data_IF_544654602184
#
_entry.id   IF_544654602184
#
_cell.length_a   1.000
_cell.length_b   1.000
_cell.length_c   1.000
_cell.angle_alpha   90.00
_cell.angle_beta   90.00
_cell.angle_gamma   90.00
#
_symmetry.space_group_name_H-M   'P 1'
#
loop_
_entity.id
_entity.type
_entity.pdbx_description
1 polymer ?
#
# COMPACT_ATOMS: atom_id res chain seq x y z
N UNK A 1 -17.82 15.71 -2.43
CA UNK A 1 -16.73 14.52 -2.44
C UNK A 1 -15.64 14.42 -1.10
N UNK A 2 -15.14 13.82 -0.19
CA UNK A 2 -13.87 13.91 0.54
C UNK A 2 -12.69 14.11 -0.47
N UNK A 3 -11.96 15.08 -0.16
CA UNK A 3 -10.77 15.05 -1.25
C UNK A 3 -9.31 14.33 -0.61
N UNK A 4 -9.83 13.63 0.89
CA UNK A 4 -8.87 12.44 1.46
C UNK A 4 -9.04 11.25 0.93
N UNK A 5 -8.36 10.06 1.33
CA UNK A 5 -8.61 8.79 1.13
C UNK A 5 -9.47 8.38 2.41
N UNK A 6 -10.07 7.25 2.63
CA UNK A 6 -10.56 7.04 3.56
C UNK A 6 -10.34 6.29 4.88
N UNK A 7 -8.86 6.02 4.62
CA UNK A 7 -7.58 5.88 5.89
C UNK A 7 -6.48 7.10 5.63
N UNK A 8 -6.40 7.39 6.51
CA UNK A 8 -5.12 8.57 6.54
C UNK A 8 -4.26 8.38 7.65
N UNK A 9 -3.06 9.07 7.64
CA UNK A 9 -1.81 8.69 8.28
C UNK A 9 -1.67 10.00 8.59
N UNK A 10 -1.15 10.38 9.74
CA UNK A 10 -0.29 11.50 10.48
C UNK A 10 0.94 11.28 11.11
N UNK A 11 2.43 11.49 11.53
CA UNK A 11 3.02 10.76 12.14
C UNK A 11 4.03 12.06 12.63
N UNK A 12 3.91 12.06 13.87
CA UNK A 12 4.30 13.42 14.77
C UNK A 12 5.86 12.59 15.43
N UNK A 13 7.14 13.71 15.35
CA UNK A 13 7.65 13.43 16.53
C UNK A 13 7.29 13.84 17.75
N UNK A 14 7.62 13.44 18.75
CA UNK A 14 7.43 13.38 20.13
C UNK A 14 8.44 13.74 21.28
N UNK A 15 9.55 13.95 20.14
CA UNK A 15 10.82 14.82 20.76
C UNK A 15 11.16 16.13 20.86
N UNK A 16 10.27 16.60 20.09
CA UNK A 16 10.45 18.04 19.62
C UNK A 16 8.97 18.94 19.46
N UNK A 17 7.92 17.95 19.33
CA UNK A 17 6.25 18.21 18.75
C UNK A 17 6.11 18.87 17.89
N UNK A 18 7.18 18.13 16.53
CA UNK A 18 7.18 18.41 14.93
C UNK A 18 6.61 17.53 14.89
N UNK A 19 6.01 18.06 12.93
CA UNK A 19 5.54 16.44 12.08
C UNK A 19 6.76 15.57 11.79
N UNK A 20 6.28 14.92 11.08
CA UNK A 20 7.46 13.70 10.56
C UNK A 20 7.09 13.49 8.81
N UNK A 21 8.25 14.78 8.51
CA UNK A 21 8.03 14.35 7.15
C UNK A 21 9.26 13.43 6.33
N UNK A 22 8.59 12.97 5.23
CA UNK A 22 9.49 11.87 4.36
C UNK A 22 9.83 10.84 4.92
N UNK A 23 8.90 10.03 5.71
CA UNK A 23 8.61 9.03 6.16
C UNK A 23 7.60 7.80 5.35
N UNK A 24 8.55 6.72 4.61
CA UNK A 24 7.43 5.62 3.33
C UNK A 24 6.85 5.13 4.48
N UNK A 25 5.52 4.72 3.94
CA UNK A 25 4.56 4.30 4.18
C UNK A 25 4.38 2.99 3.55
N UNK A 26 3.50 1.93 4.02
CA UNK A 26 3.21 0.94 3.43
C UNK A 26 1.49 0.53 4.11
N UNK A 27 0.77 0.77 3.61
CA UNK A 27 -0.74 0.20 3.84
C UNK A 27 -1.17 -0.82 2.93
N UNK A 28 -1.36 -1.99 3.84
CA UNK A 28 -1.94 -3.57 3.50
C UNK A 28 -2.61 -4.04 3.90
N UNK A 29 -3.85 -4.40 3.22
CA UNK A 29 -5.13 -5.40 3.20
C UNK A 29 -4.73 -7.00 3.23
N UNK A 30 -5.09 -7.20 4.53
CA UNK A 30 -4.21 -8.67 4.39
C UNK A 30 -5.45 -9.68 4.00
N UNK A 31 -6.30 -9.76 4.71
CA UNK A 31 -7.73 -10.52 4.62
C UNK A 31 -8.73 -9.72 5.18
N UNK A 32 -10.19 -10.25 4.77
CA UNK A 32 -11.97 -9.78 4.91
C UNK A 32 -12.13 -10.82 5.40
N UNK A 33 -12.33 -10.91 6.89
CA UNK A 33 -13.23 -11.80 7.44
C UNK A 33 -14.49 -11.85 6.65
N UNK A 34 -14.89 -12.82 6.07
CA UNK A 34 -16.25 -13.22 5.08
C UNK A 34 -17.15 -14.08 5.73
N UNK A 35 -18.36 -14.27 5.79
CA UNK A 35 -19.10 -15.36 6.36
C UNK A 35 -18.96 -17.13 5.62
N UNK A 36 -18.75 -17.96 6.69
CA UNK A 36 -18.44 -19.28 6.19
C UNK A 36 -18.55 -19.54 4.40
N UNK A 37 -17.41 -20.14 3.95
CA UNK A 37 -18.00 -20.39 2.53
C UNK A 37 -17.95 -19.64 1.19
N UNK A 38 -17.80 -17.89 1.48
CA UNK A 38 -17.44 -17.01 0.99
C UNK A 38 -15.82 -17.10 0.50
N UNK A 39 -16.18 -17.07 -1.10
CA UNK A 39 -14.57 -16.40 -1.50
C UNK A 39 -13.86 -15.96 -0.92
N UNK A 40 -12.61 -15.66 -0.87
CA UNK A 40 -11.67 -14.20 -0.44
C UNK A 40 -11.54 -13.84 -2.08
N UNK A 41 -11.56 -12.75 -2.32
CA UNK A 41 -11.15 -12.10 -3.48
C UNK A 41 -9.31 -12.10 -3.48
N UNK A 42 -9.35 -12.34 -5.24
CA UNK A 42 -8.68 -12.77 -5.31
C UNK A 42 -6.93 -12.43 -5.64
N UNK A 43 -7.24 -10.48 -5.05
CA UNK A 43 -6.33 -9.72 -5.19
C UNK A 43 -5.63 -9.02 -3.65
N UNK A 44 -5.97 -10.10 -2.98
CA UNK A 44 -5.06 -10.21 -1.40
C UNK A 44 -4.14 -11.25 -0.84
N UNK A 45 -3.05 -10.32 -0.91
CA UNK A 45 -3.05 -8.94 0.34
C UNK A 45 -2.56 -7.84 -0.70
N UNK A 46 -3.57 -7.11 -1.18
CA UNK A 46 -3.09 -5.47 -1.66
C UNK A 46 -2.49 -4.45 -0.72
N UNK A 47 -1.36 -4.41 -1.50
CA UNK A 47 -0.80 -3.42 -1.09
C UNK A 47 -1.01 -1.74 -1.09
N UNK A 48 -0.96 -0.59 -0.79
CA UNK A 48 -0.88 0.54 -1.10
C UNK A 48 0.86 1.25 -0.30
N UNK A 49 1.18 2.32 -1.42
CA UNK A 49 2.32 3.45 -0.97
C UNK A 49 1.96 4.92 -0.87
N UNK A 50 2.82 5.27 0.21
CA UNK A 50 2.87 7.07 0.24
C UNK A 50 3.99 7.43 1.19
N UNK A 51 4.57 8.48 0.61
CA UNK A 51 5.23 9.16 2.09
C UNK A 51 4.93 10.37 2.69
N UNK A 52 4.69 10.55 3.78
CA UNK A 52 4.16 11.59 4.63
C UNK A 52 4.82 12.70 4.04
N UNK A 53 4.10 14.05 4.16
CA UNK A 53 4.06 15.42 3.53
C UNK A 53 4.76 16.06 4.44
N UNK A 54 5.04 17.03 4.13
CA UNK A 54 6.01 18.31 4.97
C UNK A 54 5.08 18.65 6.62
N UNK A 55 4.06 18.47 6.55
CA UNK A 55 2.96 18.21 7.68
C UNK A 55 2.92 17.13 8.08
N UNK A 56 3.94 16.02 8.06
CA UNK A 56 3.39 14.97 8.25
C UNK A 56 2.73 13.72 8.51
N UNK A 57 1.91 14.18 6.83
CA UNK A 57 0.61 13.21 6.87
C UNK A 57 0.83 12.86 5.32
N UNK A 58 -0.34 11.84 5.28
CA UNK A 58 -0.77 10.76 4.17
C UNK A 58 -2.39 10.64 3.94
N UNK A 59 -2.17 11.90 3.12
CA UNK A 59 -3.78 11.92 2.28
C UNK A 59 -4.74 11.49 1.13
N UNK A 60 -3.13 10.88 0.52
CA UNK A 60 -3.61 9.61 -0.84
C UNK A 60 -3.01 8.44 -0.93
N UNK A 61 -2.99 6.87 -1.00
CA UNK A 61 -2.58 6.49 -1.51
C UNK A 61 -2.49 5.87 -2.51
N UNK A 62 -1.30 6.06 -3.33
CA UNK A 62 -0.83 4.56 -4.50
C UNK A 62 -1.03 3.56 -4.26
N UNK A 63 -1.45 2.75 -5.80
CA UNK A 63 -1.78 1.56 -5.71
C UNK A 63 -0.17 0.64 -5.78
N UNK A 64 0.54 -0.27 -4.96
CA UNK A 64 1.45 -0.82 -5.91
C UNK A 64 0.96 -1.96 -7.38
N UNK A 65 1.75 -1.57 -7.95
CA UNK A 65 1.41 -2.41 -9.30
C UNK A 65 2.35 -3.81 -8.94
N UNK A 66 0.37 -4.64 -9.51
CA UNK A 66 0.45 -5.89 -9.17
C UNK A 66 0.80 -6.27 -10.74
N UNK A 67 2.66 -6.98 -10.53
CA UNK A 67 2.68 -7.88 -11.36
C UNK A 67 1.68 -9.21 -11.82
N UNK A 68 1.05 -8.99 -12.61
CA UNK A 68 -0.05 -9.91 -13.65
C UNK A 68 1.25 -11.05 -13.79
N UNK A 69 1.22 -11.97 -13.58
CA UNK A 69 1.97 -13.05 -14.00
C UNK A 69 1.09 -14.01 -15.20
N UNK A 70 1.54 -13.02 -16.30
CA UNK A 70 1.16 -13.34 -18.00
C UNK A 70 1.68 -14.65 -17.71
N UNK A 71 1.22 -15.98 -17.54
CA UNK A 71 1.50 -17.30 -18.28
C UNK A 71 2.53 -17.10 -19.64
N UNK A 72 3.72 -16.49 -20.10
CA UNK A 72 4.15 -16.56 -21.65
C UNK A 72 3.82 -18.05 -22.13
N UNK A 73 3.11 -17.50 -23.45
CA UNK A 73 2.96 -18.63 -24.20
C UNK A 73 4.58 -18.90 -24.52
N UNK A 74 4.70 -20.45 -24.41
CA UNK A 74 6.19 -20.49 -25.10
C UNK A 74 6.72 -20.27 -26.22
N UNK A 75 8.47 -20.16 -26.11
CA UNK A 75 8.97 -19.54 -27.18
C UNK A 75 9.16 -20.41 -28.50
N UNK A 76 8.40 -20.04 -29.81
CA UNK A 76 8.59 -20.51 -30.71
C UNK A 76 9.75 -19.61 -31.08
N UNK A 77 10.81 -19.81 -32.19
CA UNK A 77 12.10 -20.14 -32.65
C UNK A 77 12.24 -18.89 -33.76
N UNK A 78 13.26 -18.30 -33.03
CA UNK A 78 13.98 -16.77 -33.85
C UNK A 78 13.30 -16.68 -35.46
N UNK A 79 13.05 -15.42 -35.78
CA UNK A 79 14.41 -13.88 -36.21
C UNK A 79 14.02 -13.15 -36.81
N UNK A 80 14.03 -11.93 -35.92
CA UNK A 80 14.03 -10.27 -36.37
C UNK A 80 14.24 -9.20 -36.06
N UNK A 81 15.24 -8.82 -36.19
CA UNK A 81 16.23 -7.75 -36.18
C UNK A 81 15.27 -6.16 -36.13
N UNK A 82 14.86 -5.86 -34.58
CA UNK A 82 13.85 -4.40 -34.60
C UNK A 82 14.23 -3.80 -32.89
N UNK A 83 14.60 -2.56 -33.37
CA UNK A 83 14.83 -1.84 -32.47
C UNK A 83 13.80 -0.87 -31.87
N UNK A 84 13.48 -0.53 -30.93
CA UNK A 84 13.14 0.29 -30.09
C UNK A 84 11.78 0.25 -29.60
N UNK A 85 12.20 0.61 -27.99
CA UNK A 85 10.84 0.96 -26.95
C UNK A 85 10.04 -0.06 -26.35
N UNK A 86 10.62 -0.71 -24.90
CA UNK A 86 9.74 -1.60 -23.98
C UNK A 86 8.83 -0.39 -23.33
N UNK A 87 7.69 -0.55 -24.41
CA UNK A 87 6.41 -0.48 -23.49
C UNK A 87 5.97 -1.28 -22.42
N UNK A 88 6.66 -1.55 -21.40
CA UNK A 88 5.51 -2.19 -20.37
C UNK A 88 4.62 -1.60 -19.94
N UNK A 89 3.50 -2.09 -20.07
CA UNK A 89 2.35 -1.27 -20.09
C UNK A 89 2.01 -2.12 -18.46
N UNK A 90 2.68 -1.26 -17.35
CA UNK A 90 2.12 -1.06 -15.74
C UNK A 90 0.63 -0.87 -15.77
N UNK A 91 -0.44 -1.89 -15.19
CA UNK A 91 -1.62 -1.92 -14.98
C UNK A 91 -1.33 -1.46 -13.66
N UNK A 92 -1.91 -0.07 -13.31
CA UNK A 92 -1.92 0.23 -11.57
C UNK A 92 -3.20 -0.51 -11.29
N UNK A 93 -2.56 -0.99 -9.91
CA UNK A 93 -3.28 -1.62 -8.56
C UNK A 93 -4.42 -1.02 -8.51
N UNK A 94 -5.53 -2.10 -7.68
CA UNK A 94 -6.54 -1.37 -7.14
C UNK A 94 -6.59 -0.49 -6.32
N UNK A 95 -7.30 0.76 -6.21
CA UNK A 95 -6.81 2.11 -5.41
C UNK A 95 -7.55 1.81 -3.75
N UNK A 96 -7.62 2.88 -2.87
CA UNK A 96 -8.17 2.14 -1.52
C UNK A 96 -9.33 2.03 -1.39
N UNK A 97 -10.11 3.20 -2.78
CA UNK A 97 -11.39 3.49 -2.75
C UNK A 97 -12.26 2.27 -3.34
N UNK A 98 -11.14 1.69 -4.44
CA UNK A 98 -11.60 0.21 -4.89
C UNK A 98 -11.93 -0.83 -4.03
N UNK A 99 -11.04 -0.72 -3.02
CA UNK A 99 -10.33 -2.08 -1.99
C UNK A 99 -12.12 -1.91 -1.60
N UNK A 100 -12.49 -0.99 -1.19
CA UNK A 100 -13.23 -0.36 0.43
C UNK A 100 -14.25 -0.86 0.07
N UNK A 101 -14.71 -0.42 -1.87
CA UNK A 101 -16.04 -0.50 -2.54
C UNK A 101 -16.47 -1.71 -2.54
N UNK A 102 -15.32 -2.65 -3.38
CA UNK A 102 -15.12 -4.25 -3.35
C UNK A 102 -15.46 -4.67 -1.70
N UNK A 103 -15.37 -4.59 -0.70
CA UNK A 103 -15.37 -4.79 0.61
C UNK A 103 -17.03 -4.65 0.91
N UNK A 104 -17.08 -3.23 0.93
CA UNK A 104 -18.79 -2.94 1.04
C UNK A 104 -20.09 -3.31 0.32
N UNK A 105 -19.63 -3.84 -1.19
CA UNK A 105 -20.79 -4.20 -1.89
C UNK A 105 -20.89 -5.76 -1.71
N UNK A 106 -19.95 -6.62 -0.85
CA UNK A 106 -19.65 -8.11 -1.13
C UNK A 106 -20.89 -8.15 0.26
N UNK A 107 -21.05 -7.53 0.68
CA UNK A 107 -21.43 -8.36 2.56
C UNK A 107 -22.02 -7.31 3.51
N UNK A 108 -23.14 -7.19 3.60
CA UNK A 108 -24.28 -6.43 4.27
C UNK A 108 -24.06 -6.67 5.81
N UNK A 109 -22.85 -6.05 6.68
CA UNK A 109 -22.64 -5.32 7.58
C UNK A 109 -22.37 -6.67 8.60
N UNK A 110 -21.34 -7.98 8.22
CA UNK A 110 -20.37 -8.80 9.28
C UNK A 110 -19.32 -8.89 8.66
N UNK A 111 -18.23 -7.94 7.95
CA UNK A 111 -17.30 -8.27 7.59
C UNK A 111 -16.30 -7.04 8.55
N UNK A 112 -14.97 -8.11 8.67
CA UNK A 112 -14.17 -7.43 9.35
C UNK A 112 -12.79 -7.23 7.92
N UNK A 113 -11.92 -6.46 7.49
CA UNK A 113 -11.13 -6.45 7.53
C UNK A 113 -10.01 -6.38 7.48
N UNK A 114 -8.56 -6.75 7.80
CA UNK A 114 -7.57 -6.76 8.48
C UNK A 114 -6.61 -6.10 7.79
N UNK A 115 -5.86 -4.99 8.48
CA UNK A 115 -5.30 -4.18 7.95
C UNK A 115 -3.61 -3.98 8.42
N UNK A 116 -2.86 -3.91 7.93
CA UNK A 116 -1.77 -3.42 8.56
C UNK A 116 -0.78 -1.85 7.68
N UNK A 117 -0.42 -1.35 8.84
CA UNK A 117 0.15 0.46 8.23
C UNK A 117 2.00 0.17 8.87
N UNK A 118 2.20 -0.05 7.82
CA UNK A 118 3.82 -0.21 7.86
C UNK A 118 4.62 0.95 7.91
N UNK A 119 5.51 1.81 8.76
CA UNK A 119 6.41 3.23 8.57
C UNK A 119 7.59 2.72 8.58
N UNK A 120 8.19 2.57 7.38
CA UNK A 120 9.89 2.27 7.62
C UNK A 120 10.74 3.54 7.17
N UNK A 121 11.72 2.90 7.75
CA UNK A 121 13.26 3.64 7.49
C UNK A 121 12.83 4.71 8.97
N UNK A 122 12.12 4.62 9.88
CA UNK A 122 12.58 5.33 11.19
C UNK A 122 13.33 5.42 12.15
N UNK A 123 14.35 4.21 11.91
CA UNK A 123 15.31 4.31 12.41
C UNK A 123 16.44 5.33 11.88
N UNK A 124 16.31 5.62 10.38
CA UNK A 124 17.48 6.51 10.04
C UNK A 124 16.85 7.89 9.98
N UNK A 125 15.57 8.16 10.18
CA UNK A 125 14.85 9.31 10.04
C UNK A 125 15.06 9.96 11.46
N UNK A 126 15.07 9.16 12.50
CA UNK A 126 15.53 9.78 13.58
C UNK A 126 17.20 9.87 14.06
N UNK A 127 17.70 9.23 13.00
CA UNK A 127 19.39 9.55 13.26
C UNK A 127 19.60 10.61 12.33
N UNK A 128 19.02 11.26 11.47
CA UNK A 128 19.27 11.86 10.49
C UNK A 128 18.88 13.51 11.97
N UNK A 129 18.36 13.37 12.81
CA UNK A 129 18.20 14.04 13.70
C UNK A 129 19.02 13.74 14.63
N UNK A 130 19.76 13.10 15.24
CA UNK A 130 20.82 12.96 15.64
C UNK A 130 20.27 12.23 16.84
N UNK A 131 19.09 11.33 16.82
CA UNK A 131 18.43 10.74 17.59
C UNK A 131 18.88 9.43 17.09
N UNK A 132 19.16 8.78 18.50
CA UNK A 132 19.50 7.65 17.90
C UNK A 132 17.74 6.43 18.78
N UNK A 133 17.39 6.11 17.45
CA UNK A 133 16.29 4.81 17.34
C UNK A 133 16.14 3.51 17.86
N UNK A 134 15.88 2.88 19.00
CA UNK A 134 15.74 1.75 19.06
C UNK A 134 14.52 0.73 18.00
N UNK A 135 14.05 1.57 17.51
CA UNK A 135 12.89 0.95 16.37
C UNK A 135 13.99 1.58 14.56
N UNK A 136 13.84 0.42 14.11
CA UNK A 136 14.09 0.53 13.01
C UNK A 136 12.75 0.88 11.56
N UNK A 137 12.32 0.73 12.15
CA UNK A 137 10.54 0.18 11.40
C UNK A 137 9.29 0.47 12.62
N UNK A 138 8.21 0.80 12.24
CA UNK A 138 6.94 0.52 13.42
C UNK A 138 5.52 -0.16 12.31
N UNK A 139 5.06 -0.95 12.26
CA UNK A 139 3.69 -1.49 12.08
C UNK A 139 2.43 -1.31 12.95
N UNK A 140 1.63 -1.10 13.00
CA UNK A 140 0.58 -0.87 13.15
C UNK A 140 -0.62 -1.33 12.49
N UNK A 141 -1.34 -2.85 13.11
CA UNK A 141 -1.97 -3.69 12.65
C UNK A 141 -3.87 -2.96 13.57
N UNK A 142 -4.59 -3.51 12.37
CA UNK A 142 -5.65 -2.63 12.65
C UNK A 142 -7.31 -3.72 11.66
N UNK A 143 -8.04 -3.71 12.39
CA UNK A 143 -9.20 -4.58 12.01
C UNK A 143 -10.41 -4.00 11.99
#
# INVERSE_FOLDING_TARGET
>A
MADRDPITCHVLNTINGTPAPGLACTLTLHSILLPPGAPQPANLPASLHAATDADGRIKHWAPFPVASSVSAPSPGTATGTATGTTSTTTTPGPSIRDLLASIHEQHSGQQRSIWSLRIRNVGEWYTEQGVESFWPEVEVRFW
#
